data_IF_034565183084
#
_entry.id   IF_034565183084
#
_cell.length_a   1.000
_cell.length_b   1.000
_cell.length_c   1.000
_cell.angle_alpha   90.00
_cell.angle_beta   90.00
_cell.angle_gamma   90.00
#
_symmetry.space_group_name_H-M   'P 1'
#
loop_
_entity.id
_entity.type
_entity.pdbx_description
1 polymer ?
#
# COMPACT_ATOMS: atom_id res chain seq x y z
N UNK A 1 -34.30 -12.45 22.43
CA UNK A 1 -35.13 -12.55 21.28
C UNK A 1 -35.17 -14.36 21.61
N UNK A 2 -36.16 -14.71 21.60
CA UNK A 2 -35.70 -15.90 21.96
C UNK A 2 -36.20 -16.87 20.18
N UNK A 3 -35.95 -17.98 19.89
CA UNK A 3 -35.74 -18.63 18.91
C UNK A 3 -37.17 -18.47 18.38
N UNK A 4 -38.18 -18.94 19.27
CA UNK A 4 -39.77 -18.45 18.02
C UNK A 4 -39.76 -17.37 17.92
N UNK A 5 -39.51 -16.03 18.80
CA UNK A 5 -39.19 -14.72 17.47
C UNK A 5 -38.75 -14.75 16.68
N UNK A 6 -37.36 -15.11 16.67
CA UNK A 6 -36.86 -15.25 15.41
C UNK A 6 -37.50 -16.11 14.35
N UNK A 7 -37.79 -16.94 14.74
CA UNK A 7 -38.38 -17.81 13.35
C UNK A 7 -40.35 -17.04 13.14
N UNK A 8 -40.62 -16.45 13.77
CA UNK A 8 -41.60 -15.83 13.31
C UNK A 8 -41.94 -14.42 12.93
N UNK A 9 -40.55 -13.59 13.07
CA UNK A 9 -39.91 -12.03 12.56
C UNK A 9 -39.74 -12.82 11.13
N UNK A 10 -38.74 -13.78 11.16
CA UNK A 10 -38.70 -14.60 9.58
C UNK A 10 -39.67 -14.40 9.13
N UNK A 11 -40.40 -15.26 9.25
CA UNK A 11 -41.41 -16.05 8.33
C UNK A 11 -42.34 -15.24 8.23
N UNK A 12 -42.57 -13.93 9.03
CA UNK A 12 -43.04 -12.36 7.84
C UNK A 12 -42.41 -12.05 7.47
N UNK A 13 -41.01 -11.93 7.51
CA UNK A 13 -40.28 -10.95 6.40
C UNK A 13 -40.29 -11.73 5.24
N UNK A 14 -39.76 -13.05 5.53
CA UNK A 14 -40.15 -13.60 3.88
C UNK A 14 -41.39 -13.82 2.82
N UNK A 15 -42.71 -13.65 3.96
CA UNK A 15 -43.96 -13.45 2.86
C UNK A 15 -43.67 -11.96 2.55
N UNK A 16 -43.79 -10.97 3.18
CA UNK A 16 -43.76 -9.99 2.93
C UNK A 16 -43.45 -9.15 1.78
N UNK A 17 -41.65 -9.98 1.72
CA UNK A 17 -40.74 -9.76 0.47
C UNK A 17 -40.72 -10.58 -0.87
N UNK A 18 -41.70 -11.99 -0.58
CA UNK A 18 -41.59 -12.74 -1.88
C UNK A 18 -42.90 -12.66 -2.28
N UNK A 19 -43.97 -12.71 -1.25
CA UNK A 19 -45.35 -12.31 -1.37
C UNK A 19 -45.99 -14.42 -1.35
N UNK A 20 -44.63 -15.52 -0.72
CA UNK A 20 -45.47 -16.27 -0.91
C UNK A 20 -45.10 -16.89 0.90
N UNK A 21 -45.84 -18.03 1.19
CA UNK A 21 -45.85 -18.64 2.79
C UNK A 21 -44.52 -19.43 2.68
N UNK A 22 -43.97 -19.27 3.79
CA UNK A 22 -42.40 -20.27 4.17
C UNK A 22 -42.79 -21.43 4.56
N UNK A 23 -44.15 -22.06 4.54
CA UNK A 23 -44.35 -23.24 5.10
C UNK A 23 -44.87 -24.43 3.60
N UNK A 24 -45.02 -23.48 2.45
CA UNK A 24 -45.04 -23.91 1.13
C UNK A 24 -43.65 -23.62 0.13
N UNK A 25 -42.71 -23.36 0.95
CA UNK A 25 -41.18 -22.92 0.69
C UNK A 25 -40.84 -24.31 -0.92
N UNK A 26 -41.20 -25.12 -0.60
CA UNK A 26 -41.07 -26.14 -1.36
C UNK A 26 -41.89 -25.74 -3.02
N UNK A 27 -42.15 -25.13 -2.88
CA UNK A 27 -43.19 -24.69 -4.40
C UNK A 27 -42.55 -23.33 -4.93
N UNK A 28 -41.24 -22.36 -4.25
CA UNK A 28 -40.99 -21.44 -4.36
C UNK A 28 -40.99 -21.05 -6.00
N UNK A 29 -41.46 -20.22 -6.24
CA UNK A 29 -40.48 -20.51 -7.90
C UNK A 29 -39.53 -18.93 -7.60
N UNK A 30 -38.67 -18.96 -7.65
CA UNK A 30 -37.69 -17.68 -7.91
C UNK A 30 -38.23 -16.20 -9.15
N UNK A 31 -38.33 -15.06 -8.62
CA UNK A 31 -38.27 -14.20 -9.59
C UNK A 31 -36.95 -14.07 -10.11
N UNK A 32 -37.22 -14.02 -11.35
CA UNK A 32 -35.43 -13.76 -12.19
C UNK A 32 -34.71 -12.32 -11.58
N UNK A 33 -33.65 -12.30 -11.06
CA UNK A 33 -33.24 -11.08 -10.39
C UNK A 33 -33.29 -10.71 -9.04
N UNK A 34 -34.45 -11.36 -8.23
CA UNK A 34 -34.61 -10.52 -7.20
C UNK A 34 -34.00 -11.37 -5.85
N UNK A 35 -34.21 -12.72 -5.81
CA UNK A 35 -34.09 -13.80 -4.46
C UNK A 35 -33.93 -14.92 -4.82
N UNK A 36 -33.06 -16.25 -4.67
CA UNK A 36 -32.96 -17.54 -5.05
C UNK A 36 -32.95 -18.54 -3.22
N UNK A 37 -33.54 -19.32 -3.04
CA UNK A 37 -33.55 -20.26 -2.02
C UNK A 37 -32.46 -20.69 -2.26
N UNK A 38 -31.28 -21.22 -1.32
CA UNK A 38 -29.96 -21.81 -0.86
C UNK A 38 -30.92 -22.88 -0.16
N UNK A 39 -30.75 -23.83 -0.43
CA UNK A 39 -31.15 -25.20 0.02
C UNK A 39 -29.78 -26.16 0.32
N UNK A 40 -29.47 -26.02 2.28
CA UNK A 40 -28.98 -26.51 2.58
C UNK A 40 -28.64 -28.11 2.44
N UNK A 41 -28.31 -29.21 1.84
CA UNK A 41 -28.54 -30.54 2.34
C UNK A 41 -27.59 -31.26 3.77
N UNK A 42 -28.86 -31.18 4.78
CA UNK A 42 -27.97 -31.77 5.49
C UNK A 42 -28.20 -33.40 5.60
N UNK A 43 -26.97 -33.79 5.24
CA UNK A 43 -26.39 -35.53 5.24
C UNK A 43 -26.65 -35.49 6.83
N UNK A 44 -27.00 -36.43 7.47
CA UNK A 44 -26.57 -36.74 8.89
C UNK A 44 -25.81 -37.80 8.72
N UNK A 45 -25.12 -37.82 9.81
CA UNK A 45 -24.47 -38.91 10.94
C UNK A 45 -23.08 -39.20 10.17
N UNK A 46 -22.08 -38.58 11.33
CA UNK A 46 -20.95 -39.24 12.28
C UNK A 46 -19.74 -39.66 11.69
N UNK A 47 -18.58 -38.15 12.39
CA UNK A 47 -17.60 -37.95 13.37
C UNK A 47 -16.50 -37.41 12.25
N UNK A 48 -15.64 -37.15 13.24
CA UNK A 48 -14.29 -36.36 13.00
C UNK A 48 -13.70 -35.64 12.31
N UNK A 49 -13.34 -34.41 12.77
CA UNK A 49 -11.60 -33.19 12.65
C UNK A 49 -12.23 -32.67 11.45
N UNK A 50 -11.63 -31.20 12.04
CA UNK A 50 -11.11 -30.46 11.11
C UNK A 50 -12.01 -29.41 10.05
N UNK A 51 -12.13 -28.08 10.29
CA UNK A 51 -12.63 -26.91 9.83
C UNK A 51 -11.46 -26.69 8.22
N UNK A 52 -12.34 -27.39 6.93
CA UNK A 52 -11.90 -26.84 5.71
C UNK A 52 -12.66 -25.89 5.50
N UNK A 53 -12.24 -24.57 5.59
CA UNK A 53 -13.20 -23.60 4.53
C UNK A 53 -12.80 -23.41 3.50
N UNK A 54 -13.95 -23.65 3.00
CA UNK A 54 -14.17 -23.57 1.32
C UNK A 54 -13.23 -23.87 0.10
N UNK A 55 -12.81 -24.99 -0.05
CA UNK A 55 -12.15 -25.25 -1.30
C UNK A 55 -13.39 -25.03 -2.84
N UNK A 56 -12.70 -24.09 -3.77
CA UNK A 56 -13.57 -24.27 -4.88
C UNK A 56 -14.03 -25.91 -5.55
N UNK A 57 -15.19 -25.93 -5.84
CA UNK A 57 -15.33 -26.83 -7.06
C UNK A 57 -15.46 -25.96 -8.80
N UNK A 58 -14.23 -26.79 -8.62
CA UNK A 58 -13.28 -26.39 -10.32
C UNK A 58 -14.00 -27.03 -11.04
N UNK A 59 -14.77 -26.64 -12.20
CA UNK A 59 -14.85 -27.75 -13.75
C UNK A 59 -14.38 -29.00 -13.83
N UNK A 60 -14.36 -30.19 -13.49
CA UNK A 60 -13.44 -31.07 -13.81
C UNK A 60 -12.66 -31.09 -14.75
N UNK A 61 -12.72 -30.45 -16.32
CA UNK A 61 -12.00 -30.66 -17.44
C UNK A 61 -11.78 -29.43 -18.19
N UNK A 62 -11.04 -28.92 -18.76
CA UNK A 62 -10.51 -27.55 -19.57
C UNK A 62 -10.26 -28.27 -20.93
N UNK A 63 -10.28 -28.67 -21.66
CA UNK A 63 -10.21 -29.45 -23.41
C UNK A 63 -9.23 -28.22 -24.19
N UNK A 64 -8.05 -28.31 -23.90
CA UNK A 64 -7.35 -28.00 -24.98
C UNK A 64 -6.66 -29.44 -25.37
N UNK A 65 -6.29 -29.81 -26.62
CA UNK A 65 -5.59 -30.77 -27.38
C UNK A 65 -4.14 -31.49 -26.81
N UNK A 66 -4.13 -32.32 -26.23
CA UNK A 66 -3.14 -33.56 -26.49
C UNK A 66 -2.23 -33.99 -25.28
N UNK A 67 -1.98 -32.97 -24.28
CA UNK A 67 -1.57 -33.14 -22.99
C UNK A 67 -2.83 -31.97 -22.08
N UNK A 68 -3.39 -33.18 -21.07
CA UNK A 68 -4.02 -32.47 -20.44
C UNK A 68 -3.51 -32.67 -18.95
N UNK A 69 -3.46 -31.22 -18.36
CA UNK A 69 -3.07 -30.55 -16.78
C UNK A 69 -4.22 -30.57 -15.93
N UNK A 70 -4.24 -31.54 -15.25
CA UNK A 70 -5.87 -31.36 -14.10
C UNK A 70 -5.57 -29.72 -13.69
N UNK A 71 -6.75 -29.24 -13.59
CA UNK A 71 -6.97 -27.65 -13.41
C UNK A 71 -6.35 -27.04 -11.97
N UNK A 72 -6.11 -28.06 -11.01
CA UNK A 72 -5.32 -28.01 -9.68
C UNK A 72 -3.64 -28.21 -10.13
N UNK A 73 -3.04 -28.91 -11.06
CA UNK A 73 -2.17 -28.62 -11.42
C UNK A 73 -1.45 -27.49 -12.18
N UNK A 74 -2.53 -27.17 -12.93
CA UNK A 74 -2.41 -25.82 -13.48
C UNK A 74 -2.19 -24.84 -12.61
N UNK A 75 -3.10 -24.71 -11.86
CA UNK A 75 -3.32 -23.10 -10.51
C UNK A 75 -2.07 -23.73 -10.00
N UNK A 76 -1.78 -24.91 -9.22
CA UNK A 76 -0.59 -24.95 -8.25
C UNK A 76 1.00 -24.56 -9.36
N UNK A 77 1.16 -24.92 -10.68
CA UNK A 77 1.82 -23.87 -11.45
C UNK A 77 2.10 -22.38 -11.55
N UNK A 78 0.67 -21.94 -11.68
CA UNK A 78 0.44 -20.34 -11.93
C UNK A 78 0.65 -19.93 -10.69
N UNK A 79 0.82 -20.68 -9.66
CA UNK A 79 0.94 -19.78 -7.89
C UNK A 79 2.02 -19.99 -7.51
N UNK A 80 3.20 -20.28 -8.40
CA UNK A 80 4.76 -20.45 -8.23
C UNK A 80 5.16 -19.38 -9.60
N UNK A 81 4.55 -18.82 -10.47
CA UNK A 81 4.84 -17.76 -11.29
C UNK A 81 5.06 -16.63 -10.68
N UNK A 82 6.00 -15.48 -11.22
CA UNK A 82 5.62 -13.81 -11.18
C UNK A 82 4.09 -13.80 -11.74
N UNK A 83 3.68 -12.28 -11.12
CA UNK A 83 2.82 -11.85 -11.20
C UNK A 83 2.51 -11.18 -12.77
N UNK A 84 3.77 -10.88 -13.38
CA UNK A 84 3.98 -10.88 -14.73
C UNK A 84 3.61 -11.78 -15.84
N UNK A 85 4.19 -12.90 -15.05
CA UNK A 85 4.38 -13.85 -16.19
C UNK A 85 2.13 -14.61 -16.23
N UNK A 86 1.86 -14.78 -14.91
CA UNK A 86 0.34 -14.52 -14.83
C UNK A 86 0.16 -13.99 -15.60
N UNK A 87 -0.23 -12.59 -15.79
CA UNK A 87 -0.56 -11.70 -16.14
C UNK A 87 -0.63 -11.97 -17.89
N UNK A 88 0.92 -11.81 -18.55
CA UNK A 88 1.37 -12.55 -19.42
C UNK A 88 0.31 -14.12 -19.74
N UNK A 89 -0.19 -15.26 -19.39
CA UNK A 89 -0.48 -16.36 -19.35
C UNK A 89 -2.16 -16.06 -19.92
N UNK A 90 -2.35 -15.28 -18.54
CA UNK A 90 -3.71 -14.63 -19.29
C UNK A 90 -4.31 -14.54 -20.19
N UNK A 91 -3.04 -13.81 -21.43
CA UNK A 91 -3.50 -13.34 -22.94
C UNK A 91 -2.85 -14.77 -23.72
N UNK A 92 -2.83 -16.09 -23.25
CA UNK A 92 -2.49 -17.48 -23.86
C UNK A 92 -3.50 -18.20 -24.90
N UNK A 93 -4.68 -18.00 -23.80
CA UNK A 93 -5.95 -19.18 -24.40
C UNK A 93 -7.24 -18.44 -22.88
N UNK A 94 -8.29 -18.74 -23.53
CA UNK A 94 -9.41 -18.84 -23.21
C UNK A 94 -9.32 -19.17 -21.29
N UNK A 95 -9.26 -20.80 -21.07
CA UNK A 95 -8.64 -21.73 -19.94
C UNK A 95 -7.94 -21.05 -19.47
N UNK A 96 -6.73 -20.59 -19.36
CA UNK A 96 -6.12 -19.64 -18.63
C UNK A 96 -6.66 -18.76 -18.32
N UNK A 97 -7.16 -17.67 -19.03
CA UNK A 97 -7.66 -16.55 -18.53
C UNK A 97 -8.28 -16.73 -17.62
N UNK A 98 -9.81 -17.70 -17.75
CA UNK A 98 -10.50 -17.83 -17.09
C UNK A 98 -9.89 -18.27 -15.49
N UNK A 99 -9.06 -19.05 -15.27
CA UNK A 99 -8.58 -19.80 -13.89
C UNK A 99 -7.56 -18.29 -13.68
N UNK A 100 -6.73 -17.82 -14.19
CA UNK A 100 -6.34 -16.30 -14.04
C UNK A 100 -7.09 -15.27 -13.58
N UNK A 101 -8.44 -15.00 -13.93
CA UNK A 101 -9.34 -14.04 -13.55
C UNK A 101 -9.97 -14.32 -12.21
N UNK A 102 -9.94 -15.78 -11.94
CA UNK A 102 -10.63 -15.88 -10.61
C UNK A 102 -10.03 -15.08 -9.35
N UNK A 103 -10.66 -14.75 -8.65
CA UNK A 103 -10.64 -13.85 -7.41
C UNK A 103 -9.89 -14.70 -6.10
N UNK A 104 -10.50 -15.86 -6.05
CA UNK A 104 -9.72 -16.91 -5.22
C UNK A 104 -8.21 -17.44 -5.67
N UNK A 105 -7.76 -17.19 -6.77
CA UNK A 105 -6.56 -17.41 -7.57
C UNK A 105 -5.78 -16.10 -7.17
N UNK A 106 -6.29 -15.26 -7.10
CA UNK A 106 -5.45 -13.99 -6.62
C UNK A 106 -5.12 -13.68 -4.97
N UNK A 107 -6.06 -14.57 -4.61
CA UNK A 107 -5.84 -14.47 -2.91
C UNK A 107 -5.09 -15.22 -2.28
N UNK A 108 -5.10 -16.19 -3.27
CA UNK A 108 -4.23 -17.38 -2.59
C UNK A 108 -2.68 -16.97 -3.14
N UNK A 109 -2.28 -16.42 -4.09
CA UNK A 109 -1.46 -15.91 -4.72
C UNK A 109 -0.96 -15.01 -3.90
N UNK A 110 -1.36 -13.30 -3.11
CA UNK A 110 -1.32 -12.77 -2.95
C UNK A 110 -0.06 -13.48 -1.41
N UNK A 111 -1.13 -13.95 -0.37
CA UNK A 111 -0.95 -14.75 0.79
C UNK A 111 0.29 -15.45 0.54
N UNK A 112 0.12 -16.15 -0.48
CA UNK A 112 1.71 -16.56 -0.68
C UNK A 112 2.90 -16.53 -1.10
N UNK A 113 2.98 -15.47 -1.97
CA UNK A 113 3.75 -14.23 -2.31
C UNK A 113 4.21 -13.02 -1.27
N UNK A 114 3.26 -12.50 -0.74
CA UNK A 114 3.60 -11.60 0.53
C UNK A 114 2.44 -12.11 1.92
N UNK A 115 4.06 -12.06 2.87
CA UNK A 115 3.43 -12.14 4.42
C UNK A 115 2.77 -10.45 4.42
N UNK A 116 1.38 -10.55 4.69
CA UNK A 116 0.35 -9.51 4.87
C UNK A 116 -0.02 -9.76 6.67
N UNK A 117 0.86 -10.49 7.00
CA UNK A 117 0.82 -10.56 8.44
C UNK A 117 0.82 -9.09 9.07
N UNK A 118 0.66 -8.71 10.49
CA UNK A 118 0.51 -6.82 10.67
C UNK A 118 2.25 -7.31 11.56
N UNK A 119 3.40 -6.21 11.25
CA UNK A 119 4.44 -5.76 11.47
C UNK A 119 4.24 -4.83 13.13
N UNK A 120 4.31 -5.34 14.10
CA UNK A 120 4.05 -4.50 15.51
C UNK A 120 5.45 -4.01 15.87
N UNK A 121 6.62 -3.85 15.36
CA UNK A 121 7.94 -3.47 15.41
C UNK A 121 8.07 -2.15 14.41
N UNK A 122 8.29 -1.05 14.99
CA UNK A 122 8.13 -0.16 14.05
C UNK A 122 10.14 0.49 13.94
N UNK A 123 10.80 -0.52 14.95
CA UNK A 123 11.83 -0.03 14.78
C UNK A 123 12.71 -0.04 12.75
N UNK A 124 13.30 1.07 12.53
CA UNK A 124 14.11 1.06 11.29
C UNK A 124 12.94 1.25 9.89
N UNK A 125 11.76 1.55 10.60
CA UNK A 125 10.50 1.96 9.81
C UNK A 125 10.57 3.26 9.14
N UNK A 126 11.29 4.25 8.65
CA UNK A 126 11.85 5.31 8.50
C UNK A 126 10.81 6.51 9.18
N UNK A 127 10.54 7.25 9.10
CA UNK A 127 9.49 8.66 9.64
C UNK A 127 8.77 7.54 10.59
N UNK A 128 8.33 6.57 10.32
CA UNK A 128 7.16 6.08 11.12
C UNK A 128 7.67 5.73 12.24
N UNK A 129 8.59 5.31 12.21
CA UNK A 129 9.30 5.05 14.12
C UNK A 129 9.14 5.98 14.82
N UNK A 130 10.09 7.33 14.42
CA UNK A 130 9.71 8.45 14.92
C UNK A 130 8.54 9.05 15.54
N UNK A 131 7.92 9.02 14.20
CA UNK A 131 6.40 9.74 15.02
C UNK A 131 5.35 8.61 15.74
N UNK A 132 5.90 7.27 16.02
CA UNK A 132 4.95 6.77 16.42
C UNK A 132 5.08 6.46 18.12
N UNK A 133 5.57 7.72 18.73
CA UNK A 133 6.09 8.35 20.06
C UNK A 133 6.40 7.54 20.83
N UNK A 134 7.45 6.27 20.41
CA UNK A 134 8.49 5.71 21.25
C UNK A 134 9.62 6.47 21.52
N UNK A 135 9.84 7.17 21.29
CA UNK A 135 10.75 8.37 21.76
C UNK A 135 10.31 9.24 22.83
N UNK A 136 9.37 9.64 23.66
CA UNK A 136 9.09 10.15 24.50
C UNK A 136 9.43 10.21 25.77
N UNK A 137 10.02 8.91 26.06
CA UNK A 137 10.67 8.35 27.57
C UNK A 137 11.77 9.18 27.50
N UNK A 138 11.45 10.60 28.68
CA UNK A 138 12.65 11.49 29.25
C UNK A 138 13.89 10.35 30.16
N UNK A 139 14.37 9.51 29.11
CA UNK A 139 15.48 9.39 30.16
C UNK A 139 16.56 10.25 30.13
N UNK A 140 16.75 11.53 31.41
CA UNK A 140 17.72 12.33 31.38
C UNK A 140 19.33 11.18 30.61
N UNK A 141 20.06 12.36 30.01
CA UNK A 141 21.19 11.78 29.61
C UNK A 141 21.21 10.97 28.36
N UNK A 142 20.57 11.73 27.20
CA UNK A 142 21.23 11.56 25.83
C UNK A 142 21.07 13.06 25.11
N UNK A 143 22.59 13.62 25.14
CA UNK A 143 22.49 15.02 24.21
C UNK A 143 22.43 13.67 22.58
N UNK A 144 21.45 14.81 21.72
CA UNK A 144 21.98 14.13 20.23
C UNK A 144 20.26 14.24 19.70
N UNK A 145 19.23 15.31 19.89
CA UNK A 145 18.34 16.10 18.47
C UNK A 145 18.05 15.03 17.73
N UNK A 146 18.01 13.86 17.89
CA UNK A 146 17.12 13.01 16.70
C UNK A 146 15.51 12.55 16.98
N UNK A 147 14.81 13.43 17.69
CA UNK A 147 13.61 13.42 18.23
C UNK A 147 12.09 13.87 17.50
N UNK A 148 11.34 13.03 17.35
CA UNK A 148 10.10 14.38 16.91
C UNK A 148 9.79 15.03 17.95
N UNK A 149 9.52 15.97 16.97
CA UNK A 149 8.70 17.65 17.91
C UNK A 149 7.65 17.98 16.96
N UNK A 150 6.54 18.46 18.14
CA UNK A 150 5.88 19.54 17.14
C UNK A 150 5.58 20.42 17.91
N UNK A 151 5.19 21.59 16.83
CA UNK A 151 4.98 22.68 17.18
C UNK A 151 4.09 23.08 17.24
N UNK A 152 3.04 23.21 17.65
CA UNK A 152 1.88 23.42 18.26
C UNK A 152 1.60 22.46 19.46
N UNK A 153 2.20 22.24 19.90
CA UNK A 153 2.08 21.75 21.69
C UNK A 153 2.44 22.84 22.67
N UNK A 154 3.27 23.75 22.02
CA UNK A 154 3.42 24.84 23.41
C UNK A 154 2.17 25.25 24.11
N UNK A 155 0.80 25.91 23.97
CA UNK A 155 0.30 25.85 24.43
C UNK A 155 -0.60 25.22 25.35
N UNK A 156 -0.35 23.61 25.46
CA UNK A 156 -1.32 22.91 26.08
C UNK A 156 -0.39 21.56 27.15
N UNK A 157 -0.32 21.65 28.55
CA UNK A 157 0.50 20.76 29.16
C UNK A 157 -0.35 19.63 29.61
N UNK A 158 -1.90 19.16 29.18
CA UNK A 158 -2.65 17.97 29.01
C UNK A 158 -3.36 17.52 27.46
N UNK A 159 -2.61 17.69 26.49
CA UNK A 159 -2.75 16.99 24.58
C UNK A 159 -1.83 15.98 24.38
N UNK A 160 -2.93 15.10 24.11
CA UNK A 160 -2.31 13.81 23.51
C UNK A 160 -2.15 14.04 22.48
N UNK A 161 -0.50 14.53 22.06
CA UNK A 161 0.21 14.73 20.97
C UNK A 161 0.14 13.52 19.96
N UNK A 162 -0.17 13.33 18.67
CA UNK A 162 0.09 12.25 17.96
C UNK A 162 -0.21 13.38 16.18
N UNK A 163 0.97 12.31 15.55
CA UNK A 163 0.81 13.02 13.96
C UNK A 163 -0.29 12.75 13.21
N UNK A 164 -0.41 10.68 13.11
CA UNK A 164 -1.43 10.69 12.84
C UNK A 164 -2.62 9.76 13.84
N UNK A 165 -3.82 9.71 13.59
CA UNK A 165 -4.84 8.64 13.97
C UNK A 165 -5.79 8.07 13.35
N UNK A 166 -6.45 6.98 13.22
CA UNK A 166 -5.70 6.09 13.86
C UNK A 166 -4.11 5.97 13.07
N UNK A 167 -3.25 5.30 13.61
CA UNK A 167 -1.96 5.72 13.16
C UNK A 167 -1.70 3.92 11.91
N UNK A 168 -0.98 4.09 10.94
CA UNK A 168 -0.67 3.38 9.88
C UNK A 168 -0.80 2.46 10.33
N UNK A 169 -0.61 1.41 9.41
CA UNK A 169 -0.28 -0.24 9.35
C UNK A 169 0.83 -0.82 9.05
N UNK A 170 1.63 -1.45 8.78
CA UNK A 170 2.68 -2.15 7.92
C UNK A 170 2.64 -3.61 8.20
N UNK A 171 2.36 -4.51 6.80
CA UNK A 171 2.15 -6.14 6.54
C UNK A 171 4.04 -6.16 7.10
N UNK A 172 4.34 -7.54 7.27
CA UNK A 172 5.23 -7.99 7.02
C UNK A 172 6.05 -8.35 5.82
N UNK A 173 5.33 -8.20 4.92
CA UNK A 173 6.22 -7.85 3.61
C UNK A 173 7.05 -6.26 3.43
N UNK A 174 6.91 -5.40 4.65
CA UNK A 174 7.51 -4.26 5.11
C UNK A 174 6.87 -3.21 4.05
N UNK A 175 5.35 -2.97 3.74
CA UNK A 175 4.75 -2.44 3.11
C UNK A 175 3.77 -1.45 4.05
N UNK A 176 3.89 -0.30 3.85
CA UNK A 176 3.12 0.40 5.06
C UNK A 176 1.56 0.73 4.27
N UNK A 177 0.09 0.45 4.94
CA UNK A 177 -1.08 1.05 4.54
C UNK A 177 -1.54 1.93 5.13
N UNK A 178 -2.75 2.81 4.80
CA UNK A 178 -3.74 2.80 5.56
C UNK A 178 -4.73 1.65 6.35
N UNK A 179 -4.71 2.60 8.11
CA UNK A 179 -5.38 2.05 9.22
C UNK A 179 -6.97 0.93 8.83
N UNK A 180 -6.80 -0.31 8.94
CA UNK A 180 -8.43 -1.17 8.39
C UNK A 180 -8.27 -1.45 7.17
N UNK A 181 -7.15 -0.95 6.46
CA UNK A 181 -7.50 -1.75 5.02
C UNK A 181 -7.63 -3.14 4.95
N UNK A 182 -8.29 -3.93 4.15
CA UNK A 182 -8.63 -5.15 4.06
C UNK A 182 -7.78 -4.85 2.78
N UNK A 183 -7.05 -6.01 2.58
CA UNK A 183 -6.24 -5.81 1.02
C UNK A 183 -6.49 -7.05 0.35
N UNK A 184 -7.46 -7.57 0.98
CA UNK A 184 -7.75 -9.26 0.12
C UNK A 184 -9.50 -8.97 -0.09
N UNK A 185 -10.13 -7.73 0.09
CA UNK A 185 -11.54 -7.64 -0.06
C UNK A 185 -11.95 -7.12 -1.50
N UNK A 186 -11.38 -6.58 -2.70
CA UNK A 186 -11.37 -6.03 -3.87
C UNK A 186 -11.75 -7.38 -4.97
N UNK A 187 -11.93 -7.19 -6.18
CA UNK A 187 -12.13 -7.94 -7.20
C UNK A 187 -10.57 -8.61 -7.88
N UNK A 188 -10.95 -9.79 -8.78
CA UNK A 188 -9.79 -10.38 -9.06
C UNK A 188 -8.63 -9.00 -9.48
N UNK A 189 -9.16 -8.40 -10.57
CA UNK A 189 -8.70 -6.93 -11.18
C UNK A 189 -8.10 -6.23 -10.01
N UNK A 190 -8.66 -5.79 -8.99
CA UNK A 190 -8.24 -5.47 -7.96
C UNK A 190 -6.93 -6.39 -7.20
N UNK A 191 -6.82 -7.24 -6.99
CA UNK A 191 -5.75 -8.08 -6.16
C UNK A 191 -4.64 -8.32 -7.34
N UNK A 192 -5.15 -8.27 -8.78
CA UNK A 192 -4.10 -8.02 -9.59
C UNK A 192 -3.03 -6.89 -9.32
N UNK A 193 -3.95 -5.78 -9.47
CA UNK A 193 -3.17 -4.32 -9.09
C UNK A 193 -2.53 -4.69 -7.95
N UNK A 194 -3.22 -4.92 -7.20
CA UNK A 194 -2.42 -5.09 -5.51
C UNK A 194 -1.19 -5.97 -5.56
N UNK A 195 -1.12 -7.17 -6.15
CA UNK A 195 -0.14 -7.81 -6.58
C UNK A 195 1.05 -7.01 -6.93
N UNK A 196 0.79 -6.87 -8.19
CA UNK A 196 1.70 -6.01 -9.01
C UNK A 196 2.65 -4.54 -8.28
N UNK A 197 1.62 -4.17 -7.57
CA UNK A 197 2.00 -2.67 -6.67
C UNK A 197 2.57 -3.79 -5.35
N UNK A 198 2.45 -4.68 -4.72
CA UNK A 198 3.58 -5.16 -3.93
C UNK A 198 4.88 -6.13 -4.61
N UNK A 199 4.69 -6.47 -5.66
CA UNK A 199 5.89 -7.00 -6.66
C UNK A 199 7.40 -5.50 -6.32
N UNK A 200 6.35 -3.95 -6.96
CA UNK A 200 6.90 -3.06 -7.09
C UNK A 200 7.80 -2.22 -5.65
N UNK A 201 6.80 -2.31 -4.69
CA UNK A 201 7.46 -2.03 -3.62
C UNK A 201 8.19 -2.94 -2.82
N UNK A 202 7.87 -4.17 -2.99
CA UNK A 202 8.82 -4.74 -1.88
C UNK A 202 10.25 -4.84 -2.59
N UNK A 203 10.11 -4.74 -4.29
CA UNK A 203 11.43 -4.91 -4.69
C UNK A 203 12.29 -3.63 -4.28
N UNK A 204 11.65 -2.58 -4.52
CA UNK A 204 11.98 -0.96 -4.55
C UNK A 204 12.79 -0.68 -3.11
N UNK A 205 11.71 -1.55 -1.91
CA UNK A 205 12.61 -1.02 -0.77
C UNK A 205 13.74 -2.51 -0.23
N UNK A 206 13.78 -3.12 -0.93
CA UNK A 206 14.85 -4.81 -0.68
C UNK A 206 16.00 -4.11 -1.61
N UNK A 207 15.91 -3.67 -2.30
CA UNK A 207 17.23 -2.91 -3.78
C UNK A 207 17.29 -1.75 -2.99
N UNK A 208 16.87 -0.78 -2.91
CA UNK A 208 17.59 0.56 -1.51
C UNK A 208 18.17 0.25 -0.52
N UNK A 209 17.69 -1.02 0.84
CA UNK A 209 18.37 -1.21 1.75
C UNK A 209 19.72 -2.43 1.11
N UNK A 210 19.79 -3.16 -0.03
CA UNK A 210 20.85 -3.84 -0.77
C UNK A 210 21.90 -2.75 -1.49
N UNK A 211 21.43 -1.49 -1.36
CA UNK A 211 22.34 -0.01 -2.16
C UNK A 211 22.49 0.51 -0.91
N UNK A 212 22.33 0.13 0.66
CA UNK A 212 22.41 0.96 1.88
C UNK A 212 21.78 1.86 1.34
N UNK A 213 20.58 2.76 0.68
CA UNK A 213 19.71 4.11 0.50
C UNK A 213 18.94 4.43 1.85
N UNK A 214 19.53 5.38 2.31
CA UNK A 214 18.65 5.47 3.45
C UNK A 214 17.41 6.26 3.56
N UNK A 215 16.60 6.37 4.49
CA UNK A 215 15.21 7.90 4.23
C UNK A 215 15.99 9.14 4.87
N UNK A 216 16.58 10.27 3.36
CA UNK A 216 17.09 10.77 3.81
C UNK A 216 16.43 12.20 4.74
N UNK A 217 17.00 12.46 5.84
CA UNK A 217 16.24 13.97 6.36
C UNK A 217 17.02 15.10 5.57
N UNK A 218 16.61 15.58 4.72
CA UNK A 218 17.40 16.83 4.13
C UNK A 218 17.85 17.83 5.40
N UNK A 219 19.16 17.79 5.33
CA UNK A 219 20.11 19.28 5.74
C UNK A 219 21.57 18.42 6.14
N UNK A 220 21.46 17.12 5.90
CA UNK A 220 23.39 16.87 5.33
C UNK A 220 23.15 15.41 4.48
N UNK A 221 24.41 15.18 3.84
CA UNK A 221 24.72 13.83 3.01
C UNK A 221 24.74 12.94 4.38
N UNK A 222 24.45 12.83 5.43
CA UNK A 222 24.08 11.51 6.05
C UNK A 222 23.49 11.45 7.37
N UNK A 223 22.21 11.78 7.39
CA UNK A 223 21.33 12.11 8.80
C UNK A 223 19.97 11.16 8.48
N UNK A 224 19.93 10.16 7.45
CA UNK A 224 18.92 9.47 8.09
C UNK A 224 19.51 7.77 8.38
N UNK A 225 19.31 7.07 9.37
CA UNK A 225 19.74 6.00 9.89
C UNK A 225 18.42 5.10 9.64
N UNK A 226 17.15 5.44 8.94
CA UNK A 226 16.22 4.48 8.56
C UNK A 226 16.02 4.31 7.02
N UNK A 227 15.56 2.93 7.17
CA UNK A 227 15.03 2.44 5.79
C UNK A 227 13.96 3.30 5.07
N UNK A 228 13.79 3.63 3.66
CA UNK A 228 12.90 3.89 2.77
C UNK A 228 11.30 3.36 3.89
N UNK A 229 10.72 4.05 3.61
CA UNK A 229 8.76 3.36 4.10
C UNK A 229 8.20 3.54 2.41
N UNK A 230 7.97 2.27 2.02
CA UNK A 230 6.88 1.94 0.66
C UNK A 230 5.62 1.84 1.28
N UNK A 231 4.79 2.70 0.56
CA UNK A 231 3.73 2.78 1.04
C UNK A 231 2.53 2.69 0.10
N UNK A 232 1.23 2.16 0.44
CA UNK A 232 0.17 1.48 -0.73
C UNK A 232 -1.09 2.76 0.02
N UNK A 233 -2.08 2.19 -1.27
CA UNK A 233 -3.45 2.71 -0.82
C UNK A 233 -4.47 2.40 -1.67
N UNK A 234 -5.90 2.14 -1.85
CA UNK A 234 -6.59 1.60 -2.88
C UNK A 234 -6.60 3.39 -3.35
N UNK A 235 -6.79 3.45 -4.71
CA UNK A 235 -7.32 4.87 -5.69
C UNK A 235 -7.64 4.53 -6.74
N UNK A 236 -8.86 5.00 -7.17
CA UNK A 236 -9.55 4.66 -8.70
C UNK A 236 -9.36 6.33 -9.07
N UNK A 237 -9.21 7.02 -8.87
CA UNK A 237 -9.03 8.29 -9.00
C UNK A 237 -8.06 8.16 -10.16
N UNK A 238 -8.37 9.09 -11.34
CA UNK A 238 -7.25 9.11 -12.71
C UNK A 238 -6.19 10.03 -12.64
N UNK A 239 -6.53 11.10 -11.99
CA UNK A 239 -5.30 11.60 -10.88
C UNK A 239 -4.92 11.46 -9.70
N UNK A 240 -3.76 11.79 -9.33
CA UNK A 240 -2.73 10.78 -8.03
C UNK A 240 -3.65 12.16 -6.99
N UNK A 241 -3.40 11.66 -5.93
CA UNK A 241 -4.31 12.35 -4.91
C UNK A 241 -3.41 13.58 -4.65
N UNK A 242 -4.44 14.96 -3.93
CA UNK A 242 -4.03 16.07 -3.67
C UNK A 242 -3.43 16.13 -2.57
N UNK A 243 -2.88 16.83 -1.75
CA UNK A 243 -2.34 16.69 -0.51
C UNK A 243 -3.43 16.79 0.75
N UNK A 244 -4.48 17.32 0.79
CA UNK A 244 -5.75 17.48 1.61
C UNK A 244 -6.00 15.58 1.81
N UNK A 245 -6.00 14.96 0.51
CA UNK A 245 -7.29 13.53 0.17
C UNK A 245 -5.52 12.80 0.80
N UNK A 246 -4.68 13.04 0.89
CA UNK A 246 -3.40 12.17 1.57
C UNK A 246 -3.65 12.19 2.78
N UNK A 247 -3.61 13.27 3.43
CA UNK A 247 -3.79 13.86 4.61
C UNK A 247 -4.59 13.27 5.90
N UNK A 248 -6.11 13.97 5.50
CA UNK A 248 -7.27 13.98 5.74
C UNK A 248 -8.04 12.71 5.40
N UNK A 249 -7.99 12.10 3.92
CA UNK A 249 -8.89 11.01 4.02
C UNK A 249 -8.09 9.40 4.02
N UNK A 250 -6.91 9.45 3.36
CA UNK A 250 -5.95 8.48 3.37
C UNK A 250 -5.57 8.33 4.65
N UNK A 251 -4.46 9.11 5.32
CA UNK A 251 -3.61 8.43 6.61
C UNK A 251 -4.34 9.08 7.87
N UNK A 252 -5.14 10.02 7.80
CA UNK A 252 -5.57 10.65 8.82
C UNK A 252 -4.65 11.32 9.92
N UNK A 253 -3.82 12.64 9.12
CA UNK A 253 -3.09 13.07 9.75
C UNK A 253 -3.55 14.03 11.31
N UNK A 254 -3.02 14.82 11.67
CA UNK A 254 -3.52 15.95 12.81
C UNK A 254 -4.17 16.94 12.50
N UNK A 255 -5.30 17.25 12.62
CA UNK A 255 -6.28 18.58 11.58
C UNK A 255 -5.38 19.53 11.56
N UNK A 256 -4.41 19.97 12.64
CA UNK A 256 -3.67 21.18 12.68
C UNK A 256 -2.81 21.04 11.01
N UNK A 257 -2.74 20.30 10.95
CA UNK A 257 -1.39 19.83 9.73
C UNK A 257 -1.94 20.13 8.51
N UNK A 258 -3.09 19.88 8.18
CA UNK A 258 -4.13 20.37 7.43
C UNK A 258 -5.05 21.62 7.26
N UNK A 259 -5.42 22.35 8.19
CA UNK A 259 -6.39 23.40 8.62
C UNK A 259 -6.25 24.03 7.67
N UNK A 260 -4.91 24.70 6.70
CA UNK A 260 -4.50 25.62 5.91
C UNK A 260 -5.05 25.49 4.81
N UNK A 261 -5.28 24.38 4.12
CA UNK A 261 -5.72 24.10 2.55
C UNK A 261 -7.03 24.39 2.38
N UNK A 262 -8.15 24.47 3.29
CA UNK A 262 -9.74 25.14 2.88
C UNK A 262 -9.37 26.63 3.05
N UNK A 263 -8.41 27.38 3.12
CA UNK A 263 -8.17 29.13 3.04
C UNK A 263 -7.23 29.09 1.92
N UNK A 264 -6.45 27.97 1.47
CA UNK A 264 -5.25 28.06 0.21
C UNK A 264 -5.52 27.35 -0.64
N UNK A 265 -6.58 26.95 -1.78
CA UNK A 265 -7.31 25.87 -2.54
C UNK A 265 -6.06 25.60 -3.22
N UNK A 266 -5.28 26.53 -3.77
CA UNK A 266 -4.20 26.34 -4.66
C UNK A 266 -3.23 25.87 -4.06
N UNK A 267 -2.79 26.20 -3.03
CA UNK A 267 -1.64 24.72 -2.58
C UNK A 267 -2.06 23.24 -2.42
N UNK A 268 -3.19 23.06 -2.49
CA UNK A 268 -3.74 21.50 -2.37
C UNK A 268 -3.82 21.14 -4.07
N UNK A 269 -2.46 21.38 -4.47
CA UNK A 269 -2.16 20.38 -5.50
C UNK A 269 -0.89 19.52 -6.01
N UNK A 270 -0.30 19.50 -4.59
CA UNK A 270 1.09 18.44 -4.85
C UNK A 270 2.08 19.59 -6.09
N UNK A 271 3.41 19.05 -5.52
CA UNK A 271 4.41 19.56 -6.52
C UNK A 271 4.21 17.85 -7.87
N UNK A 272 3.41 17.99 -8.88
CA UNK A 272 3.20 16.73 -10.00
C UNK A 272 4.22 17.05 -11.59
N UNK A 273 5.08 15.80 -10.67
CA UNK A 273 5.84 15.64 -12.38
C UNK A 273 5.62 14.82 -13.21
N UNK A 274 5.18 15.51 -13.99
CA UNK A 274 4.86 14.61 -15.90
C UNK A 274 5.95 14.04 -16.21
N UNK A 275 6.87 14.56 -16.04
CA UNK A 275 8.72 13.89 -16.71
C UNK A 275 9.00 12.93 -15.43
N UNK A 276 10.00 12.06 -16.11
CA UNK A 276 10.91 11.59 -15.23
C UNK A 276 11.98 12.07 -14.09
N UNK A 277 12.07 11.64 -12.91
CA UNK A 277 12.47 11.68 -11.89
C UNK A 277 14.17 11.54 -12.03
N UNK A 278 14.98 12.43 -12.12
CA UNK A 278 16.48 12.02 -12.60
C UNK A 278 17.22 11.52 -11.53
N UNK A 279 18.43 10.57 -11.72
CA UNK A 279 19.23 10.32 -10.96
C UNK A 279 19.96 11.44 -11.34
N UNK A 280 21.22 12.51 -10.55
CA UNK A 280 21.46 13.46 -10.44
C UNK A 280 23.25 13.00 -10.56
N UNK A 281 23.81 13.36 -11.18
CA UNK A 281 25.68 13.43 -11.14
C UNK A 281 26.07 14.80 -10.98
N UNK A 282 27.00 14.97 -10.01
CA UNK A 282 27.54 16.36 -9.56
C UNK A 282 28.23 16.43 -11.23
N UNK A 283 28.56 18.12 -11.20
CA UNK A 283 29.11 18.35 -12.48
C UNK A 283 30.59 18.95 -11.66
N UNK A 284 31.24 18.68 -12.94
CA UNK A 284 32.62 19.56 -11.95
C UNK A 284 32.80 21.00 -12.18
N UNK A 285 31.95 21.86 -12.57
CA UNK A 285 31.63 22.87 -12.65
C UNK A 285 30.64 23.61 -11.89
N UNK A 286 30.25 22.95 -10.94
CA UNK A 286 29.50 23.05 -9.56
C UNK A 286 30.10 23.38 -8.59
N UNK A 287 30.44 24.39 -8.77
CA UNK A 287 31.52 25.10 -8.06
C UNK A 287 30.61 25.56 -6.33
N UNK A 288 31.25 25.09 -5.38
CA UNK A 288 31.27 24.50 -4.38
C UNK A 288 30.68 26.11 -3.13
N UNK A 289 30.96 27.42 -4.21
CA UNK A 289 30.95 28.86 -3.31
C UNK A 289 29.42 29.13 -2.29
N UNK A 290 28.34 28.68 -3.04
CA UNK A 290 27.35 29.78 -3.02
C UNK A 290 25.96 29.41 -3.24
N UNK A 291 25.28 27.47 -2.45
CA UNK A 291 24.86 27.03 -3.19
C UNK A 291 23.84 26.36 -1.92
N UNK A 292 24.00 26.87 -0.79
CA UNK A 292 23.26 26.20 0.28
C UNK A 292 21.30 26.76 0.12
N UNK A 293 21.41 28.00 -0.89
CA UNK A 293 20.00 28.50 -1.15
C UNK A 293 19.76 27.46 -2.60
N UNK A 294 20.39 26.39 -3.21
CA UNK A 294 20.23 26.17 -4.56
C UNK A 294 19.62 24.58 -5.11
N UNK A 295 20.40 23.91 -4.12
CA UNK A 295 20.37 22.33 -3.02
C UNK A 295 18.64 22.03 -3.10
N UNK A 296 17.95 23.35 -2.54
CA UNK A 296 16.39 22.58 -2.34
C UNK A 296 15.69 22.54 -3.47
N UNK A 297 16.16 22.09 -4.75
CA UNK A 297 15.14 23.07 -6.18
C UNK A 297 15.30 21.52 -6.97
N UNK A 298 16.45 20.68 -6.77
CA UNK A 298 16.49 19.41 -7.47
C UNK A 298 15.77 18.43 -6.93
N UNK A 299 14.38 18.69 -6.84
CA UNK A 299 13.68 17.02 -6.80
C UNK A 299 14.34 15.93 -7.12
N UNK A 300 15.17 15.40 -7.19
CA UNK A 300 15.96 13.78 -8.18
C UNK A 300 15.79 13.21 -7.24
N UNK A 301 15.93 11.71 -7.61
CA UNK A 301 16.01 10.34 -6.72
C UNK A 301 16.89 10.07 -5.93
N UNK A 302 18.39 11.38 -5.79
CA UNK A 302 19.04 11.26 -4.62
C UNK A 302 18.66 11.58 -3.50
N UNK A 303 18.19 12.61 -3.43
CA UNK A 303 17.75 13.34 -2.61
C UNK A 303 16.47 12.71 -1.47
N UNK A 304 15.67 11.80 -2.55
CA UNK A 304 14.68 11.11 -1.98
C UNK A 304 15.23 9.55 -1.15
N UNK A 305 16.35 9.16 -1.49
CA UNK A 305 16.74 7.77 -1.07
C UNK A 305 17.70 7.92 -0.44
N UNK A 306 17.99 9.00 0.17
CA UNK A 306 19.46 9.01 1.07
C UNK A 306 20.86 9.12 0.62
N UNK A 307 20.94 9.52 -1.27
CA UNK A 307 22.61 8.89 -1.64
C UNK A 307 23.18 9.96 -2.17
N UNK A 308 24.25 10.24 -2.03
CA UNK A 308 25.29 10.87 -2.19
C UNK A 308 24.99 11.21 -3.49
N UNK A 309 25.63 12.73 -4.34
CA UNK A 309 25.76 12.95 -5.55
C UNK A 309 26.82 12.54 -5.84
N UNK A 310 27.22 11.48 -6.75
CA UNK A 310 28.55 11.12 -6.94
C UNK A 310 28.85 12.05 -8.52
N UNK A 311 30.39 12.06 -8.43
CA UNK A 311 31.10 12.87 -9.46
C UNK A 311 31.51 12.23 -10.92
N UNK A 312 31.30 12.90 -11.92
CA UNK A 312 31.40 12.10 -13.23
C UNK A 312 32.61 10.89 -12.79
N UNK A 313 33.62 10.74 -12.27
CA UNK A 313 34.94 9.82 -12.26
C UNK A 313 34.28 9.09 -10.91
N UNK A 314 33.35 9.03 -10.25
CA UNK A 314 32.69 8.38 -9.23
C UNK A 314 31.84 7.38 -9.59
N UNK A 315 30.92 7.44 -10.89
CA UNK A 315 29.86 7.37 -11.14
C UNK A 315 29.89 5.61 -11.09
N UNK A 316 31.29 5.05 -11.96
CA UNK A 316 31.80 3.71 -11.66
C UNK A 316 31.11 2.66 -10.87
N UNK A 317 31.28 3.31 -9.47
CA UNK A 317 31.21 3.02 -7.82
C UNK A 317 29.52 2.90 -7.53
N UNK A 318 28.99 3.53 -8.85
CA UNK A 318 27.33 3.58 -8.21
C UNK A 318 26.59 3.00 -9.97
N UNK A 319 27.19 2.25 -10.01
CA UNK A 319 26.63 1.44 -11.54
C UNK A 319 25.16 0.55 -11.24
N UNK A 320 24.99 -0.26 -9.74
CA UNK A 320 23.91 -1.02 -9.44
C UNK A 320 22.97 0.91 -8.93
N UNK A 321 23.31 1.72 -8.48
CA UNK A 321 22.34 2.68 -7.84
C UNK A 321 21.81 3.25 -8.76
N UNK A 322 22.70 3.11 -9.91
CA UNK A 322 21.97 4.06 -11.52
C UNK A 322 20.37 3.17 -11.80
N UNK A 323 21.56 1.69 -12.05
CA UNK A 323 20.55 0.41 -12.93
C UNK A 323 19.10 0.79 -12.27
N UNK A 324 18.96 0.58 -10.67
CA UNK A 324 18.14 0.74 -9.83
C UNK A 324 17.39 2.01 -9.69
N UNK A 325 17.84 2.97 -10.19
CA UNK A 325 16.92 4.13 -10.30
C UNK A 325 16.03 4.47 -11.96
N UNK A 326 17.22 3.88 -12.88
CA UNK A 326 16.57 4.22 -14.39
C UNK A 326 15.32 3.00 -14.03
N UNK A 327 15.55 1.56 -13.53
CA UNK A 327 13.97 1.06 -13.18
C UNK A 327 13.20 1.73 -12.16
N UNK A 328 13.67 2.57 -11.37
CA UNK A 328 12.47 3.23 -10.68
C UNK A 328 12.09 4.50 -11.25
N UNK A 329 12.46 5.19 -12.18
CA UNK A 329 11.94 6.30 -13.01
C UNK A 329 11.54 5.37 -14.20
N UNK A 330 11.34 4.75 -14.49
CA UNK A 330 10.12 3.56 -15.24
C UNK A 330 8.66 4.30 -14.66
N UNK A 331 8.85 3.68 -13.46
CA UNK A 331 7.70 3.26 -12.95
C UNK A 331 7.14 4.89 -12.39
N UNK A 332 7.80 5.66 -11.65
CA UNK A 332 7.32 6.78 -10.88
C UNK A 332 6.90 7.85 -12.00
N UNK A 333 6.66 7.80 -13.32
CA UNK A 333 6.26 8.57 -14.43
C UNK A 333 4.98 8.50 -14.75
N UNK A 334 3.81 9.41 -14.35
CA UNK A 334 4.13 10.57 -13.95
C UNK A 334 4.08 10.13 -12.09
N UNK A 335 4.54 11.05 -11.45
CA UNK A 335 4.42 11.17 -9.93
C UNK A 335 4.10 12.35 -9.10
N UNK A 336 3.88 12.30 -8.06
CA UNK A 336 3.29 13.49 -7.03
C UNK A 336 4.35 13.78 -6.28
N UNK A 337 5.26 14.88 -5.71
CA UNK A 337 5.49 15.20 -3.92
C UNK A 337 4.66 15.85 -3.23
N UNK A 338 4.09 15.58 -1.99
CA UNK A 338 3.83 16.13 -1.05
C UNK A 338 4.47 15.97 0.40
N UNK A 339 4.76 17.34 0.66
CA UNK A 339 5.53 17.90 1.71
C UNK A 339 3.76 17.82 2.97
N UNK A 340 4.15 17.37 4.00
CA UNK A 340 3.21 17.11 5.19
C UNK A 340 3.76 17.36 6.43
N UNK A 341 3.40 19.02 7.05
CA UNK A 341 3.43 18.95 8.05
C UNK A 341 4.69 19.72 8.56
N UNK A 342 5.26 20.75 7.04
CA UNK A 342 5.58 21.92 6.84
C UNK A 342 5.04 23.31 8.21
N UNK A 343 6.48 23.19 9.29
CA UNK A 343 5.90 24.15 10.32
C UNK A 343 5.08 23.73 11.39
N UNK A 344 4.56 22.42 11.39
CA UNK A 344 3.58 21.79 12.42
C UNK A 344 4.20 21.07 13.34
N UNK A 345 5.13 20.05 12.89
CA UNK A 345 6.04 18.86 13.30
C UNK A 345 7.63 18.48 12.40
N UNK A 346 7.91 18.34 13.28
CA UNK A 346 9.45 17.64 12.94
C UNK A 346 9.78 16.29 13.29
N UNK A 347 10.22 15.32 12.32
CA UNK A 347 10.52 15.27 11.21
C UNK A 347 8.72 15.64 9.96
N UNK A 348 9.46 16.53 9.33
CA UNK A 348 8.63 16.78 7.98
C UNK A 348 8.21 15.52 7.16
N UNK A 349 7.48 14.99 6.56
CA UNK A 349 6.51 13.75 5.98
C UNK A 349 6.97 14.24 4.26
N UNK A 350 7.08 13.77 3.90
CA UNK A 350 7.31 13.33 2.59
C UNK A 350 7.28 12.61 1.93
N UNK A 351 6.11 12.50 0.99
CA UNK A 351 5.61 11.77 -0.05
C UNK A 351 5.73 11.35 -1.63
N UNK A 352 6.31 10.60 -2.58
CA UNK A 352 6.63 10.25 -3.65
C UNK A 352 5.69 9.36 -3.92
N UNK A 353 4.68 9.42 -4.47
CA UNK A 353 3.69 8.79 -4.99
C UNK A 353 2.87 8.51 -6.53
N UNK A 354 2.87 7.41 -6.88
CA UNK A 354 2.68 7.29 -8.45
C UNK A 354 1.48 6.31 -8.52
N UNK A 355 0.40 5.83 -9.60
CA UNK A 355 0.01 4.89 -9.79
C UNK A 355 0.69 3.86 -10.54
N UNK A 356 1.13 2.80 -9.36
CA UNK A 356 1.56 1.37 -9.34
C UNK A 356 1.16 0.54 -10.54
N UNK A 357 -0.37 0.25 -10.08
CA UNK A 357 -1.21 -0.75 -11.08
C UNK A 357 -2.96 0.14 -10.95
N UNK A 358 -3.62 -0.27 -12.11
CA UNK A 358 -5.17 -0.01 -11.40
C UNK A 358 -5.78 -0.43 -9.83
N UNK A 359 -6.24 1.09 -10.09
CA UNK A 359 -7.06 0.77 -8.43
C UNK A 359 -5.90 0.86 -6.93
N UNK A 360 -4.47 1.12 -7.39
CA UNK A 360 -3.90 1.49 -6.69
C UNK A 360 -2.51 2.32 -7.09
N UNK A 361 -2.25 2.88 -5.67
CA UNK A 361 -1.54 4.36 -6.05
C UNK A 361 -0.62 4.09 -4.69
N UNK A 362 1.05 3.95 -4.91
CA UNK A 362 1.49 4.12 -3.60
C UNK A 362 3.40 4.64 -4.22
N UNK A 363 4.33 4.17 -3.76
CA UNK A 363 5.76 5.07 -3.95
C UNK A 363 6.54 5.08 -2.52
N UNK A 364 7.27 5.82 -1.92
CA UNK A 364 8.05 6.20 -0.74
C UNK A 364 7.09 7.32 -0.28
N UNK A 365 7.83 7.44 1.15
CA UNK A 365 7.54 8.16 2.48
C UNK A 365 8.99 8.31 3.02
N UNK A 366 9.30 9.36 2.89
CA UNK A 366 10.78 10.14 3.57
C UNK A 366 10.40 10.95 4.58
N UNK A 367 11.14 11.08 5.33
CA UNK A 367 10.81 13.11 5.87
C UNK A 367 12.48 13.38 5.94
N UNK A 368 11.93 14.88 6.12
CA UNK A 368 13.29 16.24 6.46
C UNK A 368 13.02 16.38 7.80
N UNK A 369 14.55 16.41 8.34
CA UNK A 369 14.69 17.24 9.62
C UNK A 369 14.92 18.60 9.21
N UNK A 370 14.23 19.44 10.28
CA UNK A 370 14.37 21.14 9.59
C UNK A 370 15.01 21.85 10.99
N UNK A 371 16.20 21.99 10.84
CA UNK A 371 16.85 22.15 12.37
C UNK A 371 16.46 24.36 12.54
#
# INVERSE_FOLDING_TARGET
MSQAEAEKSFKKKFQEKTKNSWDERQQFTPVKGKYSLVIEKTDSSESSKVTESQKPKFPDVFVLQGVQLPVEVLHAIFLRLSVRDNLRYMQVCKAWKTLLSDKYFWKMYTQRHFDLGIKSDLSNEGPLAEWSGKSFIWEEELEHDHTWFCYFAEDRKDCDIYVMRPFPSIWNCRVVHPYGLDPLSGDARSLQGFSRSLEILTYMRSEAARLEMQSGNQCSLNEGLNDICAVIFPWDKKELPTPLELQKEIFNFHPQVYEYYPNNPEKNVGDLREDKIYFHVRSSDDDDEDDDEHDFEIKCLNSIFGMSYPTEDEQWMYEDSRKFYEWLQSIMCPSVFIYVGEEKFNPVGIFLLTHLAPGWVGGAMTAATWT
#
